data_IF_160165450293
#
_entry.id   IF_160165450293
#
_cell.length_a   1.000
_cell.length_b   1.000
_cell.length_c   1.000
_cell.angle_alpha   90.00
_cell.angle_beta   90.00
_cell.angle_gamma   90.00
#
_symmetry.space_group_name_H-M   'P 1'
#
loop_
_entity.id
_entity.type
_entity.pdbx_description
1 polymer ?
#
# COMPACT_ATOMS: atom_id res chain seq x y z
N UNK A 1 27.11 -7.98 24.41
CA UNK A 1 25.98 -8.16 25.97
C UNK A 1 24.70 -8.46 25.00
N UNK A 2 24.84 -9.54 24.77
CA UNK A 2 23.67 -10.11 24.26
C UNK A 2 21.58 -9.58 24.99
N UNK A 3 20.97 -9.30 24.43
CA UNK A 3 19.33 -9.50 24.32
C UNK A 3 19.08 -10.17 23.76
N UNK A 4 18.11 -10.82 24.14
CA UNK A 4 17.21 -11.92 23.91
C UNK A 4 18.17 -12.94 22.94
N UNK A 5 19.22 -13.22 22.80
CA UNK A 5 20.12 -13.81 22.12
C UNK A 5 20.83 -12.93 20.49
N UNK A 6 20.35 -11.59 20.25
CA UNK A 6 20.89 -11.23 19.73
C UNK A 6 22.29 -10.67 19.85
N UNK A 7 22.95 -9.48 19.48
CA UNK A 7 24.10 -8.38 20.03
C UNK A 7 23.69 -7.12 19.93
N UNK A 8 24.13 -6.32 21.03
CA UNK A 8 23.08 -4.94 20.84
C UNK A 8 23.74 -4.08 19.81
N UNK A 9 25.02 -4.37 19.03
CA UNK A 9 25.44 -3.88 17.71
C UNK A 9 23.97 -4.44 16.66
N UNK A 10 23.86 -5.61 16.53
CA UNK A 10 22.58 -6.10 15.51
C UNK A 10 21.27 -4.82 15.85
N UNK A 11 20.88 -5.46 17.10
CA UNK A 11 19.87 -4.26 17.29
C UNK A 11 19.90 -3.26 17.32
N UNK A 12 21.09 -2.23 17.34
CA UNK A 12 21.45 -0.99 16.66
C UNK A 12 21.37 -0.51 15.43
N UNK A 13 21.95 -1.96 14.94
CA UNK A 13 21.77 -1.12 12.90
C UNK A 13 19.91 -1.58 12.82
N UNK A 14 19.26 -2.72 13.46
CA UNK A 14 18.16 -2.95 13.13
C UNK A 14 17.32 -1.58 13.38
N UNK A 15 17.57 -1.22 14.75
CA UNK A 15 16.52 0.03 15.07
C UNK A 15 17.04 1.12 14.03
N UNK A 16 18.29 1.62 13.96
CA UNK A 16 18.58 2.36 12.83
C UNK A 16 17.77 2.33 11.12
N UNK A 17 17.38 0.86 10.66
CA UNK A 17 17.34 1.20 9.40
C UNK A 17 15.68 1.11 9.35
N UNK A 18 14.97 0.55 10.86
CA UNK A 18 13.30 0.81 11.13
C UNK A 18 13.32 2.79 10.85
N UNK A 19 13.88 3.19 11.14
CA UNK A 19 14.15 4.65 11.44
C UNK A 19 14.39 5.53 10.60
N UNK A 20 14.87 5.08 9.52
CA UNK A 20 15.71 5.31 8.06
C UNK A 20 14.42 4.91 6.97
N UNK A 21 14.07 4.12 7.01
CA UNK A 21 12.78 3.45 6.44
C UNK A 21 11.43 3.68 6.63
N UNK A 22 11.18 4.19 7.66
CA UNK A 22 9.64 4.75 7.94
C UNK A 22 10.48 6.13 7.87
N UNK A 23 11.52 6.88 7.76
CA UNK A 23 11.54 7.87 7.73
C UNK A 23 11.21 8.21 5.70
N UNK A 24 11.96 7.70 5.56
CA UNK A 24 12.18 7.39 3.79
C UNK A 24 10.57 7.40 3.36
N UNK A 25 9.77 6.44 3.85
CA UNK A 25 8.53 6.25 3.68
C UNK A 25 7.54 7.10 3.97
N UNK A 26 7.76 7.40 5.25
CA UNK A 26 6.53 8.38 5.07
C UNK A 26 6.76 10.29 4.07
N UNK A 27 8.25 10.03 3.86
CA UNK A 27 8.02 11.28 3.03
C UNK A 27 7.93 11.02 1.69
N UNK A 28 8.02 9.57 1.26
CA UNK A 28 7.32 9.04 0.10
C UNK A 28 6.19 8.74 0.11
N UNK A 29 5.44 8.25 0.95
CA UNK A 29 4.19 8.63 1.00
C UNK A 29 3.54 9.88 0.75
N UNK A 30 4.00 11.56 1.78
CA UNK A 30 3.50 11.70 1.46
C UNK A 30 3.78 12.85 -0.03
N UNK A 31 4.58 12.72 -0.71
CA UNK A 31 5.05 12.90 -1.97
C UNK A 31 4.18 12.54 -2.93
N UNK A 32 4.27 11.39 -3.07
CA UNK A 32 3.50 10.09 -3.99
C UNK A 32 2.19 10.39 -3.65
N UNK A 33 1.50 10.15 -2.54
CA UNK A 33 0.69 9.30 -2.06
C UNK A 33 0.51 7.72 -2.41
N UNK A 34 1.38 7.45 -2.25
CA UNK A 34 1.61 5.77 -2.37
C UNK A 34 1.52 4.70 -1.62
N UNK A 35 1.43 5.22 0.16
CA UNK A 35 1.05 4.77 1.00
C UNK A 35 2.04 3.88 1.59
N UNK A 36 3.35 4.58 1.28
CA UNK A 36 4.85 3.96 2.02
C UNK A 36 5.05 2.38 2.25
N UNK A 37 4.07 1.43 2.11
CA UNK A 37 4.29 0.13 2.01
C UNK A 37 5.40 -0.43 0.89
N UNK A 38 5.16 -0.15 -0.42
CA UNK A 38 6.13 -0.49 -1.26
C UNK A 38 7.64 -0.55 -0.41
N UNK A 39 7.73 0.54 0.34
CA UNK A 39 8.95 0.43 1.12
C UNK A 39 8.98 -0.40 2.65
N UNK A 40 8.05 0.08 3.26
CA UNK A 40 7.60 -1.02 4.65
C UNK A 40 7.79 -2.64 4.46
N UNK A 41 7.27 -3.08 3.39
CA UNK A 41 7.09 -4.21 3.27
C UNK A 41 8.31 -5.16 3.19
N UNK A 42 9.21 -4.83 2.05
CA UNK A 42 10.16 -5.23 1.63
C UNK A 42 11.78 -4.95 2.88
N UNK A 43 11.35 -4.00 3.98
CA UNK A 43 12.32 -3.36 4.97
C UNK A 43 11.85 -4.50 5.92
N UNK A 44 10.17 -4.95 6.21
CA UNK A 44 9.89 -5.37 7.20
C UNK A 44 9.80 -7.30 7.21
N UNK A 45 9.76 -7.15 5.93
CA UNK A 45 10.32 -8.72 5.57
C UNK A 45 11.62 -8.96 5.58
N UNK A 46 12.77 -8.41 5.45
CA UNK A 46 13.89 -8.58 5.87
C UNK A 46 14.03 -8.51 7.18
N UNK A 47 13.64 -7.84 8.21
CA UNK A 47 14.00 -7.56 9.62
C UNK A 47 13.36 -8.89 10.05
N UNK A 48 12.19 -9.48 9.93
CA UNK A 48 11.22 -10.02 10.52
C UNK A 48 12.38 -11.38 10.10
N UNK A 49 12.94 -11.91 8.81
CA UNK A 49 13.90 -12.88 8.44
C UNK A 49 15.01 -12.93 9.42
N UNK A 50 15.41 -11.87 9.55
CA UNK A 50 16.40 -11.33 10.08
C UNK A 50 16.54 -11.71 11.94
N UNK A 51 15.38 -11.50 12.41
CA UNK A 51 14.78 -11.92 13.56
C UNK A 51 14.03 -13.24 13.72
N UNK A 52 15.01 -14.38 12.47
CA UNK A 52 14.56 -15.42 12.52
C UNK A 52 13.07 -16.18 12.58
N UNK A 53 11.99 -15.26 12.36
CA UNK A 53 10.73 -15.11 12.23
C UNK A 53 10.56 -16.31 10.98
N UNK A 54 9.27 -17.72 11.08
CA UNK A 54 9.19 -18.64 10.38
C UNK A 54 8.70 -18.05 9.19
N UNK A 55 9.06 -18.77 7.97
CA UNK A 55 9.18 -18.15 6.46
C UNK A 55 7.31 -17.82 5.73
N UNK A 56 6.66 -18.91 6.99
CA UNK A 56 5.62 -19.09 6.47
C UNK A 56 4.75 -17.75 6.89
N UNK A 57 5.32 -17.10 8.25
CA UNK A 57 4.24 -16.09 8.86
C UNK A 57 5.00 -14.28 8.53
N UNK A 58 6.31 -14.85 7.85
CA UNK A 58 6.90 -13.48 8.10
C UNK A 58 6.61 -12.38 6.94
N UNK A 59 5.78 -13.41 5.96
CA UNK A 59 5.40 -12.10 4.87
C UNK A 59 3.81 -11.38 5.34
N UNK A 60 3.23 -12.58 5.45
CA UNK A 60 1.89 -12.23 6.97
C UNK A 60 2.16 -11.23 8.10
N UNK A 61 3.17 -10.53 8.69
CA UNK A 61 3.82 -9.88 9.71
C UNK A 61 3.92 -8.67 8.69
N UNK A 62 4.95 -9.13 7.66
CA UNK A 62 5.29 -7.23 6.72
C UNK A 62 4.05 -6.72 6.75
N UNK A 63 3.35 -7.78 5.74
CA UNK A 63 1.82 -7.00 5.18
C UNK A 63 1.14 -6.28 6.13
N UNK A 64 0.43 -7.48 7.01
CA UNK A 64 -0.49 -6.24 8.29
C UNK A 64 0.00 -5.99 8.74
N UNK A 65 2.01 -5.55 9.19
CA UNK A 65 2.62 -4.57 10.03
C UNK A 65 2.45 -2.94 8.57
N UNK A 66 2.59 -3.25 7.56
CA UNK A 66 2.89 -2.29 7.01
C UNK A 66 1.51 -1.21 6.37
N UNK A 67 0.53 -2.25 6.29
CA UNK A 67 -0.70 -1.96 6.43
C UNK A 67 -1.44 -0.99 7.69
N UNK A 68 -1.09 -1.41 8.40
CA UNK A 68 -1.00 -0.81 10.43
C UNK A 68 -0.49 0.91 10.36
N UNK A 69 0.91 0.37 9.75
CA UNK A 69 1.70 1.70 9.30
C UNK A 69 1.00 3.20 8.91
N UNK A 70 0.64 2.24 7.98
CA UNK A 70 -0.01 3.34 6.72
C UNK A 70 -1.52 4.05 7.18
N UNK A 71 -2.29 3.51 8.04
CA UNK A 71 -2.95 4.22 8.23
C UNK A 71 -3.16 5.72 8.72
N UNK A 72 -2.32 5.92 9.78
CA UNK A 72 -1.96 7.23 10.32
C UNK A 72 -1.14 8.00 9.34
N UNK A 73 -0.52 7.47 8.15
CA UNK A 73 0.24 8.22 7.61
C UNK A 73 -0.50 8.44 6.46
N UNK A 74 -1.48 7.93 6.00
CA UNK A 74 -2.59 8.47 5.22
C UNK A 74 -3.44 9.21 5.70
N UNK A 75 -3.80 9.03 6.69
CA UNK A 75 -5.16 9.74 7.79
C UNK A 75 -4.31 11.56 7.47
N UNK A 76 -3.18 11.53 8.02
CA UNK A 76 -1.98 12.78 7.91
C UNK A 76 -2.22 13.49 6.13
N UNK A 77 -1.88 12.55 5.15
CA UNK A 77 -1.05 12.74 3.94
C UNK A 77 -3.12 13.34 3.34
N UNK A 78 -3.91 12.41 3.49
CA UNK A 78 -5.61 13.19 2.95
C UNK A 78 -5.88 14.49 3.37
N UNK A 79 -5.62 14.70 4.75
CA UNK A 79 -5.79 15.60 5.09
C UNK A 79 -5.52 16.84 5.02
N UNK A 80 -3.83 16.52 4.34
CA UNK A 80 -3.27 18.23 4.01
C UNK A 80 -3.65 17.93 2.67
N UNK A 81 -3.89 17.19 1.74
CA UNK A 81 -4.61 17.46 0.45
C UNK A 81 -5.87 17.72 -0.17
N UNK A 82 -6.41 17.86 0.47
CA UNK A 82 -7.95 18.29 1.08
C UNK A 82 -8.06 19.28 1.36
N UNK A 83 -6.95 20.04 1.95
CA UNK A 83 -6.66 21.64 2.72
C UNK A 83 -6.20 21.97 1.19
N UNK A 84 -5.70 21.52 0.57
CA UNK A 84 -5.17 22.07 -0.82
C UNK A 84 -6.22 21.69 -2.35
N UNK A 85 -7.25 21.38 -1.62
CA UNK A 85 -8.37 21.34 -2.85
C UNK A 85 -8.02 19.83 -4.40
N UNK A 86 -6.95 19.05 -3.71
CA UNK A 86 -6.50 18.44 -4.78
C UNK A 86 -6.98 17.28 -4.89
N UNK A 87 -8.07 16.74 -3.92
CA UNK A 87 -8.39 15.26 -3.96
C UNK A 87 -10.07 15.76 -4.86
N UNK A 88 -9.94 14.53 -5.19
CA UNK A 88 -11.54 14.43 -6.42
C UNK A 88 -12.54 13.41 -5.41
N UNK A 89 -13.12 14.46 -4.79
CA UNK A 89 -14.16 14.28 -3.91
C UNK A 89 -15.59 13.06 -4.30
N UNK A 90 -15.60 13.29 -5.33
CA UNK A 90 -16.75 12.41 -5.98
C UNK A 90 -16.03 10.86 -6.06
N UNK A 91 -14.97 11.13 -6.26
CA UNK A 91 -14.12 9.66 -6.97
C UNK A 91 -14.28 9.12 -5.96
N UNK A 92 -13.35 9.55 -4.84
CA UNK A 92 -13.50 9.17 -3.64
C UNK A 92 -14.80 8.34 -2.89
N UNK A 93 -15.54 9.13 -3.21
CA UNK A 93 -16.99 8.85 -3.00
C UNK A 93 -17.69 7.37 -3.35
N UNK A 94 -17.24 7.42 -4.66
CA UNK A 94 -17.75 6.24 -5.56
C UNK A 94 -17.49 5.06 -5.12
N UNK A 95 -15.71 5.07 -5.04
CA UNK A 95 -14.65 4.23 -4.92
C UNK A 95 -15.10 3.48 -3.53
N UNK A 96 -15.74 4.51 -2.35
CA UNK A 96 -15.65 3.81 -1.22
C UNK A 96 -16.09 2.28 -0.51
N UNK A 97 -17.52 2.24 -1.13
CA UNK A 97 -17.97 1.01 -0.83
C UNK A 97 -16.80 0.02 -1.62
N UNK A 98 -16.54 -0.08 -3.23
CA UNK A 98 -16.08 -0.99 -3.95
C UNK A 98 -14.46 -1.38 -2.96
N UNK A 99 -14.06 -0.30 -2.78
CA UNK A 99 -12.96 -0.35 -2.45
C UNK A 99 -12.64 -1.63 -0.72
N UNK A 100 -13.60 -0.35 0.40
CA UNK A 100 -13.97 -1.33 1.09
C UNK A 100 -14.33 -2.87 0.91
N UNK A 101 -14.80 -3.32 0.11
CA UNK A 101 -15.57 -4.93 -0.31
C UNK A 101 -13.87 -5.50 -0.67
N UNK A 102 -13.73 -5.24 -1.52
CA UNK A 102 -12.21 -5.44 -2.17
C UNK A 102 -10.89 -5.86 -1.26
N UNK A 103 -10.82 -4.70 -0.35
CA UNK A 103 -10.03 -4.67 1.02
C UNK A 103 -9.91 -5.75 1.68
N UNK A 104 -11.83 -5.91 2.39
CA UNK A 104 -11.73 -6.65 3.66
C UNK A 104 -11.76 -8.33 2.76
N UNK A 105 -12.07 -8.39 1.50
CA UNK A 105 -11.77 -9.79 0.71
C UNK A 105 -10.61 -10.28 0.74
N UNK A 106 -9.52 -8.79 0.22
CA UNK A 106 -8.41 -8.91 0.31
C UNK A 106 -7.62 -9.84 1.72
N UNK A 107 -8.32 -9.04 2.58
CA UNK A 107 -7.71 -9.27 4.01
C UNK A 107 -7.73 -10.35 4.42
N UNK A 108 -9.01 -11.02 4.18
CA UNK A 108 -9.56 -12.43 4.48
C UNK A 108 -8.29 -13.15 3.60
N UNK A 109 -8.42 -13.49 2.31
CA UNK A 109 -7.61 -13.45 1.56
C UNK A 109 -6.17 -14.17 1.45
N UNK A 110 -5.55 -12.76 2.63
CA UNK A 110 -4.29 -12.95 2.65
C UNK A 110 -3.57 -13.75 3.93
N UNK A 111 -5.08 -14.16 5.05
CA UNK A 111 -4.89 -14.53 5.75
C UNK A 111 -4.72 -15.89 6.03
N UNK A 112 -5.77 -16.69 5.02
CA UNK A 112 -5.68 -17.98 4.57
C UNK A 112 -4.54 -18.23 3.49
N UNK A 113 -3.76 -17.86 2.63
CA UNK A 113 -3.06 -17.56 1.67
C UNK A 113 -1.68 -18.02 2.71
N UNK A 114 -0.21 -19.26 1.42
CA UNK A 114 0.33 -19.21 2.19
C UNK A 114 1.42 -18.03 1.80
N UNK A 115 2.52 -17.93 2.79
CA UNK A 115 3.31 -16.75 2.66
C UNK A 115 3.99 -16.74 1.44
N UNK A 116 4.81 -17.59 0.98
CA UNK A 116 5.02 -17.91 -0.39
C UNK A 116 4.50 -17.31 -1.69
N UNK A 117 3.40 -17.91 -1.16
CA UNK A 117 1.85 -17.35 -2.82
C UNK A 117 2.16 -16.01 -2.15
N UNK A 118 1.95 -15.21 -0.97
CA UNK A 118 2.07 -13.94 -1.20
C UNK A 118 3.50 -12.96 -1.33
N UNK A 119 4.45 -13.27 -1.15
CA UNK A 119 5.09 -12.93 -1.43
C UNK A 119 5.18 -12.98 -3.43
N UNK A 120 5.24 -14.07 -3.64
CA UNK A 120 5.31 -13.95 -5.24
C UNK A 120 4.31 -13.07 -6.11
N UNK A 121 2.86 -12.87 -5.13
CA UNK A 121 1.86 -11.72 -5.53
C UNK A 121 2.69 -10.34 -5.31
N UNK A 122 3.02 -10.20 -4.68
CA UNK A 122 3.59 -8.99 -3.97
C UNK A 122 5.27 -8.84 -4.80
N UNK A 123 5.91 -9.65 -5.16
CA UNK A 123 6.72 -9.17 -6.09
C UNK A 123 6.46 -8.85 -7.71
N UNK A 124 5.70 -10.00 -7.99
CA UNK A 124 5.19 -9.81 -9.51
C UNK A 124 4.50 -8.23 -9.45
N UNK A 125 3.99 -7.68 -8.79
CA UNK A 125 3.00 -6.57 -8.91
C UNK A 125 3.70 -5.48 -8.80
N UNK A 126 4.92 -5.81 -7.83
CA UNK A 126 6.03 -4.34 -7.55
C UNK A 126 6.47 -3.94 -8.62
N UNK A 127 7.29 -4.98 -9.17
CA UNK A 127 8.16 -5.54 -10.72
C UNK A 127 7.10 -4.89 -11.96
N UNK A 128 6.24 -4.94 -11.99
CA UNK A 128 5.38 -4.11 -12.79
C UNK A 128 4.85 -2.60 -12.52
N UNK A 129 4.91 -2.66 -11.30
CA UNK A 129 4.69 -1.23 -10.85
C UNK A 129 5.84 -0.66 -11.60
N UNK A 130 7.02 -1.19 -10.82
CA UNK A 130 8.07 -0.47 -11.25
C UNK A 130 8.82 -0.16 -12.45
N UNK A 131 8.51 -1.24 -13.32
CA UNK A 131 8.44 -0.69 -14.84
C UNK A 131 7.83 0.19 -15.39
N UNK A 132 6.34 0.41 -14.87
CA UNK A 132 5.44 1.59 -15.07
C UNK A 132 6.24 2.88 -14.53
N UNK A 133 6.89 2.75 -13.52
CA UNK A 133 7.40 4.26 -12.96
C UNK A 133 8.93 4.53 -13.77
N UNK A 134 9.49 3.27 -14.00
CA UNK A 134 10.95 3.77 -14.66
C UNK A 134 10.68 4.16 -16.31
N UNK A 135 9.44 3.42 -17.30
CA UNK A 135 9.67 3.08 -18.99
C UNK A 135 8.28 4.21 -18.96
N UNK A 136 7.20 4.66 -17.72
CA UNK A 136 5.82 5.17 -18.61
C UNK A 136 5.95 6.46 -19.10
N UNK A 137 5.28 6.51 -20.39
CA UNK A 137 5.38 7.82 -20.60
C UNK A 137 4.05 8.93 -20.83
N UNK A 138 3.89 9.90 -20.58
CA UNK A 138 2.72 10.54 -20.53
C UNK A 138 1.99 10.14 -21.23
N UNK A 139 2.10 9.73 -22.85
CA UNK A 139 1.38 8.93 -23.86
C UNK A 139 0.25 7.47 -23.53
N UNK A 140 1.04 6.87 -22.71
CA UNK A 140 0.57 5.62 -22.09
C UNK A 140 -0.68 6.19 -20.96
N UNK A 141 -2.18 5.87 -22.10
CA UNK A 141 -3.59 6.15 -21.87
C UNK A 141 -3.97 5.15 -22.20
N UNK A 142 -4.68 4.46 -21.11
CA UNK A 142 -5.62 3.15 -21.34
C UNK A 142 -6.88 3.79 -21.50
N UNK A 143 -7.15 5.33 -21.20
CA UNK A 143 -8.32 5.93 -21.51
C UNK A 143 -8.18 7.46 -21.20
N UNK A 144 -9.34 7.81 -21.71
CA UNK A 144 -9.43 9.87 -21.38
C UNK A 144 -9.52 10.29 -20.24
N UNK A 145 -10.60 9.14 -19.73
CA UNK A 145 -11.42 9.56 -18.46
C UNK A 145 -11.30 8.21 -17.61
N UNK A 146 -11.37 8.36 -16.20
CA UNK A 146 -12.18 6.70 -15.83
C UNK A 146 -13.34 6.28 -15.91
N UNK A 147 -13.28 5.09 -16.30
CA UNK A 147 -14.65 4.80 -16.97
C UNK A 147 -15.96 4.79 -15.72
N UNK A 148 -17.10 5.13 -16.05
CA UNK A 148 -18.29 5.37 -15.24
C UNK A 148 -19.00 4.05 -14.82
N UNK A 149 -20.04 4.02 -13.50
CA UNK A 149 -20.85 2.89 -13.47
C UNK A 149 -20.05 1.64 -13.53
N UNK A 150 -20.91 0.47 -13.24
CA UNK A 150 -20.49 -0.56 -12.95
C UNK A 150 -19.14 -1.08 -12.71
N UNK A 151 -18.09 -0.97 -14.32
CA UNK A 151 -16.68 -1.22 -14.36
C UNK A 151 -15.78 -0.77 -13.72
N UNK A 152 -16.34 1.01 -12.98
CA UNK A 152 -15.24 1.43 -12.64
C UNK A 152 -15.40 0.85 -10.74
N UNK A 153 -16.21 0.41 -10.46
CA UNK A 153 -16.49 -0.34 -9.01
C UNK A 153 -15.98 -1.49 -9.53
N UNK A 154 -16.30 -2.45 -10.02
CA UNK A 154 -15.08 -3.63 -10.34
C UNK A 154 -13.67 -3.47 -10.24
N UNK A 155 -12.94 -2.86 -10.90
CA UNK A 155 -11.70 -1.90 -10.95
C UNK A 155 -11.26 -1.29 -9.49
N UNK A 156 -12.39 -1.03 -8.81
CA UNK A 156 -11.87 -0.28 -7.74
C UNK A 156 -11.47 -1.26 -6.68
N UNK A 157 -12.61 -2.27 -6.64
CA UNK A 157 -13.03 -3.82 -6.05
C UNK A 157 -11.85 -4.42 -6.03
N UNK A 158 -10.68 -4.54 -7.52
CA UNK A 158 -9.48 -5.62 -7.56
C UNK A 158 -8.41 -4.62 -7.32
N UNK A 159 -8.66 -3.45 -7.24
CA UNK A 159 -7.73 -2.33 -6.53
C UNK A 159 -7.50 -2.46 -5.23
N UNK A 160 -8.33 -1.84 -4.27
CA UNK A 160 -8.27 -2.79 -2.86
C UNK A 160 -8.14 -3.86 -2.94
N UNK A 161 -8.57 -5.15 -3.16
CA UNK A 161 -7.46 -6.49 -2.71
C UNK A 161 -6.52 -6.48 -3.13
N UNK A 162 -5.69 -6.44 -4.30
CA UNK A 162 -4.52 -6.74 -4.70
C UNK A 162 -3.65 -5.62 -3.56
N UNK A 163 -4.18 -4.46 -3.63
CA UNK A 163 -3.09 -3.08 -2.15
C UNK A 163 -3.13 -3.97 -1.10
N UNK A 164 -4.34 -4.58 -0.48
CA UNK A 164 -4.54 -5.60 0.47
C UNK A 164 -3.43 -6.38 0.56
N UNK A 165 -3.39 -7.16 -0.23
CA UNK A 165 -2.24 -8.39 -0.70
C UNK A 165 -0.72 -8.23 -0.47
N UNK A 166 -0.89 -6.50 -1.13
CA UNK A 166 0.71 -6.37 -0.78
C UNK A 166 1.08 -5.74 0.42
N UNK A 167 0.24 -5.32 0.82
CA UNK A 167 0.81 -4.20 1.84
C UNK A 167 1.03 -2.45 1.56
N UNK A 168 0.52 -2.18 0.17
CA UNK A 168 1.26 -1.15 0.11
C UNK A 168 0.47 -0.13 0.16
N UNK A 169 -1.07 0.03 0.77
CA UNK A 169 -1.94 0.70 1.13
C UNK A 169 -2.32 1.61 0.07
N UNK A 170 -3.03 1.35 -1.47
CA UNK A 170 -3.91 1.09 -2.26
C UNK A 170 -3.59 2.65 -2.94
N UNK A 171 -2.70 3.51 -2.54
CA UNK A 171 -1.60 4.64 -3.21
C UNK A 171 -1.02 4.11 -4.62
N UNK A 172 -0.65 3.21 -4.89
CA UNK A 172 0.45 2.64 -5.72
C UNK A 172 -0.51 2.42 -6.89
N UNK A 173 -1.28 1.41 -6.62
CA UNK A 173 -2.49 1.01 -7.37
C UNK A 173 -2.96 1.69 -8.22
N UNK A 174 -3.61 2.97 -6.98
CA UNK A 174 -4.73 4.07 -7.19
C UNK A 174 -4.09 5.04 -8.31
N UNK A 175 -3.29 5.50 -8.00
CA UNK A 175 -2.41 6.18 -8.24
C UNK A 175 -1.93 6.29 -9.95
N UNK A 176 -1.46 4.56 -10.09
CA UNK A 176 -1.32 3.98 -10.99
C UNK A 176 -2.29 3.96 -12.55
N UNK A 177 -3.12 3.49 -11.85
CA UNK A 177 -4.80 3.78 -12.12
C UNK A 177 -5.58 4.75 -13.14
N UNK A 178 -5.16 6.04 -12.14
CA UNK A 178 -6.07 6.93 -12.68
C UNK A 178 -4.87 7.85 -13.43
N UNK A 179 -3.76 7.88 -13.04
CA UNK A 179 -2.54 8.25 -14.62
C UNK A 179 -2.58 7.55 -15.42
N UNK A 180 -3.29 6.45 -15.51
CA UNK A 180 -3.38 5.20 -16.89
C UNK A 180 -4.48 5.65 -17.66
N UNK A 181 -5.59 6.54 -16.64
CA UNK A 181 -6.85 6.94 -16.85
C UNK A 181 -7.07 8.52 -17.17
N UNK A 182 -5.35 9.06 -17.31
CA UNK A 182 -5.45 10.68 -17.96
C UNK A 182 -5.95 11.95 -16.92
N UNK A 183 -5.42 11.32 -15.47
CA UNK A 183 -5.87 12.56 -14.48
C UNK A 183 -4.62 12.86 -14.28
N UNK A 184 -4.54 13.95 -13.73
CA UNK A 184 -3.08 14.73 -13.96
C UNK A 184 -2.27 14.07 -12.33
N UNK A 185 -0.92 13.77 -12.68
CA UNK A 185 -0.74 13.18 -11.15
C UNK A 185 -0.39 13.93 -9.67
N UNK A 186 -0.81 14.84 -9.69
CA UNK A 186 -1.40 15.76 -8.49
C UNK A 186 -2.15 15.44 -7.98
N UNK A 187 -3.33 15.46 -8.60
CA UNK A 187 -4.69 15.18 -8.22
C UNK A 187 -4.34 13.70 -8.29
N UNK A 188 -4.25 12.20 -9.40
CA UNK A 188 -3.90 11.06 -8.69
C UNK A 188 -3.51 11.06 -7.15
N UNK A 189 -2.51 11.38 -7.03
CA UNK A 189 -1.60 11.32 -5.60
C UNK A 189 -2.67 11.60 -4.45
N UNK A 190 -2.94 13.04 -5.12
CA UNK A 190 -3.88 13.62 -3.81
C UNK A 190 -5.64 12.73 -3.68
N UNK A 191 -6.04 11.91 -4.65
CA UNK A 191 -7.00 11.23 -4.48
C UNK A 191 -6.75 9.74 -3.81
N UNK A 192 -5.83 9.34 -4.23
CA UNK A 192 -5.08 7.98 -3.42
C UNK A 192 -4.57 7.77 -2.19
N UNK A 193 -4.20 9.35 -1.88
CA UNK A 193 -3.71 8.69 -0.64
C UNK A 193 -5.23 9.08 0.76
N UNK A 194 -6.46 9.74 -0.26
CA UNK A 194 -7.67 9.19 0.57
C UNK A 194 -8.31 7.51 0.19
N UNK A 195 -7.88 7.01 -0.93
CA UNK A 195 -7.98 5.42 -1.11
C UNK A 195 -7.17 4.93 -0.14
N UNK A 196 -5.84 5.22 0.40
CA UNK A 196 -4.81 4.96 1.13
C UNK A 196 -5.58 4.65 2.46
N UNK A 197 -6.48 5.77 3.11
CA UNK A 197 -7.00 5.66 4.31
C UNK A 197 -8.19 4.59 4.44
N UNK A 198 -8.96 4.37 3.35
CA UNK A 198 -10.12 3.72 3.46
C UNK A 198 -9.79 2.12 3.28
N UNK A 199 -8.96 1.93 2.50
CA UNK A 199 -8.35 -0.17 2.88
C UNK A 199 -7.70 -0.41 3.66
N UNK A 200 -6.73 0.59 3.92
CA UNK A 200 -6.23 0.50 5.33
C UNK A 200 -6.88 0.52 6.58
N UNK A 201 -7.49 1.28 6.79
CA UNK A 201 -8.72 0.45 7.68
C UNK A 201 -9.12 -0.70 8.00
N UNK A 202 -10.05 -0.88 6.66
CA UNK A 202 -10.85 -2.07 6.51
C UNK A 202 -10.07 -3.14 6.50
N UNK A 203 -8.88 -3.26 5.85
CA UNK A 203 -7.91 -4.56 5.89
C UNK A 203 -7.02 -4.34 7.63
N UNK A 204 -6.80 -3.16 8.04
CA UNK A 204 -5.77 -3.91 9.27
C UNK A 204 -7.34 -4.27 10.64
N UNK A 205 -8.48 -3.97 10.10
CA UNK A 205 -9.35 -4.46 11.02
C UNK A 205 -9.80 -6.25 10.43
N UNK A 206 -9.37 -6.31 9.24
CA UNK A 206 -9.41 -7.62 9.01
C UNK A 206 -8.46 -8.41 9.34
N UNK A 207 -7.37 -7.67 8.96
CA UNK A 207 -6.22 -8.89 9.69
C UNK A 207 -6.44 -8.96 11.28
N UNK A 208 -7.10 -7.73 11.81
CA UNK A 208 -7.15 -8.12 13.22
C UNK A 208 -8.07 -9.28 13.72
N UNK A 209 -8.73 -9.35 13.36
CA UNK A 209 -10.18 -10.38 13.41
C UNK A 209 -10.01 -11.55 12.85
N UNK A 210 -8.85 -11.61 11.58
CA UNK A 210 -8.90 -12.99 11.09
C UNK A 210 -7.43 -13.83 11.98
#
# INVERSE_FOLDING_TARGET
MQVYGFDVFELLILASALIASGFIAGILAGLLGIGGGIILVPVLFQLFTFLKIGENIVMHLAVGTSIAIIVPTSFRSVKAHIAKQAVDMALLKTWLFPVLMGASIGAFTASYVEGGILKSVFATIAIFIGFKLLFGKESWMLSKDIPFGFVNNIIAAFIGFFSTLMGIGGGTLGVTYMTLCGRKIHQAIATSSGLGLLFSVAATIGVIIA
#
